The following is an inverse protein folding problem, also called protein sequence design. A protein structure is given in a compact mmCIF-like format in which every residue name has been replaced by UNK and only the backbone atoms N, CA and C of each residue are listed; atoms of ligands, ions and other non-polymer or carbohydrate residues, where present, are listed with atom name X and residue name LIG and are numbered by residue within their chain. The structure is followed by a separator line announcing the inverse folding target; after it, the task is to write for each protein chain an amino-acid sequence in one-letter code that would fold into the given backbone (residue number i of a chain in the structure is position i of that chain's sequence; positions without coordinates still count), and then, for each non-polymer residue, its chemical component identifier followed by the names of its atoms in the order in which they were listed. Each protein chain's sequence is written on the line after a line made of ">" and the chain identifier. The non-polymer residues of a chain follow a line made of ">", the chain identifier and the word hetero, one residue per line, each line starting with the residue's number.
data_IF_144216487199
#
_entry.id   IF_144216487199
#
_cell.length_a   1.000
_cell.length_b   1.000
_cell.length_c   1.000
_cell.angle_alpha   90.00
_cell.angle_beta   90.00
_cell.angle_gamma   90.00
#
_symmetry.space_group_name_H-M   'P 1'
#
loop_
_entity.id
_entity.type
_entity.pdbx_description
1 polymer ?
#
# COMPACT_ATOMS: atom_id res chain seq x y z
N UNK A 1 -28.16 -11.25 19.21
CA UNK A 1 -26.83 -12.14 19.40
C UNK A 1 -25.74 -10.61 19.04
N UNK A 2 -25.09 -10.17 20.54
CA UNK A 2 -23.91 -9.37 20.16
C UNK A 2 -22.80 -10.09 19.09
N UNK A 3 -22.45 -9.73 18.12
CA UNK A 3 -21.28 -9.77 17.42
C UNK A 3 -20.21 -9.06 18.29
N UNK A 4 -19.37 -9.81 18.73
CA UNK A 4 -17.77 -9.51 19.29
C UNK A 4 -17.03 -8.79 18.25
N UNK A 5 -16.92 -7.73 18.38
CA UNK A 5 -16.49 -6.57 17.24
C UNK A 5 -14.93 -7.43 17.55
N UNK A 6 -14.13 -7.61 16.29
CA UNK A 6 -12.85 -8.43 15.95
C UNK A 6 -12.07 -7.23 15.21
N UNK A 7 -10.97 -6.63 15.99
CA UNK A 7 -9.73 -5.69 15.55
C UNK A 7 -8.77 -6.68 14.68
N UNK A 8 -9.03 -6.04 13.55
CA UNK A 8 -7.98 -6.71 12.09
C UNK A 8 -7.04 -5.42 12.15
N UNK A 9 -5.57 -5.73 11.95
CA UNK A 9 -4.67 -4.78 11.21
C UNK A 9 -4.30 -4.91 9.89
N UNK A 10 -3.61 -4.33 9.46
CA UNK A 10 -2.95 -4.33 8.34
C UNK A 10 -1.66 -5.08 8.42
N UNK A 11 -0.99 -5.83 7.82
CA UNK A 11 -0.10 -6.57 7.34
C UNK A 11 1.20 -5.48 6.60
N UNK A 12 2.37 -5.44 6.65
CA UNK A 12 3.16 -4.84 5.69
C UNK A 12 3.09 -5.01 4.64
N UNK A 13 2.69 -6.42 4.18
CA UNK A 13 2.44 -5.99 2.53
C UNK A 13 1.51 -4.66 2.10
N UNK A 14 0.08 -5.35 3.15
CA UNK A 14 -0.89 -4.06 2.47
C UNK A 14 -0.37 -2.42 2.91
N UNK A 15 -0.14 -2.26 4.14
CA UNK A 15 0.85 -1.18 4.28
C UNK A 15 1.63 -0.20 2.79
N UNK A 16 2.31 -1.38 2.27
CA UNK A 16 3.11 -1.20 0.95
C UNK A 16 2.23 -0.68 0.01
N UNK A 17 1.30 -1.48 -0.50
CA UNK A 17 0.55 -1.45 -1.08
C UNK A 17 -0.57 -0.16 -1.15
N UNK A 18 -0.65 0.43 0.31
CA UNK A 18 -1.44 1.83 0.48
C UNK A 18 -0.41 3.13 0.34
N UNK A 19 0.82 2.59 0.55
CA UNK A 19 1.88 3.61 0.23
C UNK A 19 2.22 3.62 -1.27
N UNK A 20 2.23 2.87 -2.33
CA UNK A 20 2.44 2.69 -3.54
C UNK A 20 0.87 3.61 -4.16
N UNK A 21 -0.53 3.24 -3.90
CA UNK A 21 -1.68 3.81 -3.82
C UNK A 21 -1.40 5.54 -3.93
N UNK A 22 -0.73 5.57 -2.39
CA UNK A 22 -0.56 7.11 -1.94
C UNK A 22 0.07 8.08 -3.02
N UNK A 23 1.79 7.32 -3.40
CA UNK A 23 2.09 8.01 -4.09
C UNK A 23 2.24 7.95 -5.54
N UNK A 24 1.45 7.72 -6.24
CA UNK A 24 0.88 7.35 -7.38
C UNK A 24 -0.62 8.69 -7.70
N UNK A 25 -1.28 8.73 -6.44
CA UNK A 25 -2.44 9.68 -6.20
C UNK A 25 -1.52 11.12 -7.05
N UNK A 26 -0.72 11.12 -5.64
CA UNK A 26 0.43 12.35 -5.18
C UNK A 26 0.83 13.27 -6.81
N UNK A 27 1.41 11.67 -7.35
CA UNK A 27 2.15 11.85 -8.68
C UNK A 27 1.28 12.49 -10.06
N UNK A 28 -0.13 12.06 -9.89
CA UNK A 28 -0.97 12.06 -11.03
C UNK A 28 -2.14 12.80 -10.33
N UNK A 29 -1.98 13.55 -9.20
CA UNK A 29 -3.22 14.60 -8.22
C UNK A 29 -4.59 13.75 -8.56
N UNK A 30 -4.52 12.83 -8.47
CA UNK A 30 -5.44 11.46 -8.30
C UNK A 30 -6.50 11.88 -7.21
N UNK A 31 -7.50 11.25 -6.59
CA UNK A 31 -8.08 10.68 -5.61
C UNK A 31 -7.69 9.53 -5.73
N UNK A 32 -7.45 9.40 -4.08
CA UNK A 32 -6.64 8.14 -3.12
C UNK A 32 -7.99 7.28 -3.07
N UNK A 33 -9.25 8.38 -2.67
CA UNK A 33 -10.52 6.90 -2.24
C UNK A 33 -10.69 5.98 -3.17
N UNK A 34 -11.10 6.12 -4.39
CA UNK A 34 -11.36 4.93 -5.09
C UNK A 34 -10.55 4.11 -5.10
N UNK A 35 -9.25 4.34 -5.37
CA UNK A 35 -7.95 3.24 -5.36
C UNK A 35 -8.31 2.34 -3.97
N UNK A 36 -8.36 2.96 -2.77
CA UNK A 36 -8.32 2.12 -1.55
C UNK A 36 -9.62 1.66 -1.71
N UNK A 37 -10.74 1.96 -1.68
CA UNK A 37 -12.24 1.29 -1.86
C UNK A 37 -12.38 -0.29 -2.80
N UNK A 38 -11.28 0.06 -3.86
CA UNK A 38 -11.17 -0.83 -4.75
C UNK A 38 -10.56 -2.63 -4.08
N UNK A 39 -9.47 -2.22 -2.93
CA UNK A 39 -8.87 -2.83 -2.31
C UNK A 39 -9.23 -4.38 -2.21
N UNK A 40 -8.95 -5.57 -2.64
CA UNK A 40 -9.12 -6.75 -2.46
C UNK A 40 -8.49 -7.56 -1.19
N UNK A 41 -9.16 -7.12 0.28
CA UNK A 41 -8.42 -7.39 1.48
C UNK A 41 -9.04 -9.05 1.89
N UNK A 42 -7.80 -10.06 2.46
CA UNK A 42 -7.59 -11.11 2.49
C UNK A 42 -6.96 -11.28 3.93
N UNK A 43 -7.58 -11.53 5.01
CA UNK A 43 -7.53 -11.66 6.30
C UNK A 43 -6.16 -13.24 6.39
N UNK A 44 -4.77 -13.20 6.71
CA UNK A 44 -4.08 -13.98 6.79
C UNK A 44 -3.60 -13.78 8.34
N UNK A 45 -2.80 -14.79 8.66
CA UNK A 45 -1.68 -14.88 9.57
C UNK A 45 -1.22 -13.78 10.26
N UNK A 46 -0.60 -13.00 9.37
CA UNK A 46 -0.47 -11.38 9.03
C UNK A 46 -0.77 -10.71 9.48
N UNK A 47 -2.46 -10.58 9.39
CA UNK A 47 -2.71 -9.20 8.90
C UNK A 47 -3.78 -9.50 7.38
N UNK A 48 -4.33 -8.44 7.64
CA UNK A 48 -5.01 -8.22 6.14
C UNK A 48 -4.06 -8.06 4.85
N UNK A 49 -4.27 -8.74 3.70
CA UNK A 49 -3.17 -8.31 2.91
C UNK A 49 -3.93 -7.78 1.38
N UNK A 50 -3.75 -7.15 0.96
CA UNK A 50 -4.02 -6.59 -0.38
C UNK A 50 -4.13 -7.49 -1.73
N UNK A 51 -4.32 -8.06 -2.24
CA UNK A 51 -4.92 -9.12 -3.18
C UNK A 51 -4.46 -8.71 -4.57
N UNK A 52 -4.52 -7.35 -4.97
CA UNK A 52 -5.01 -6.44 -6.00
C UNK A 52 -4.14 -5.14 -5.64
N UNK A 53 -2.79 -5.19 -5.89
CA UNK A 53 -1.80 -4.05 -5.04
C UNK A 53 -2.00 -3.33 -6.89
N UNK A 54 -2.03 -1.83 -6.28
CA UNK A 54 -1.69 -1.16 -7.85
C UNK A 54 -0.15 -1.34 -8.66
N UNK A 55 -0.35 -1.68 -9.72
CA UNK A 55 0.91 -1.75 -10.41
C UNK A 55 1.49 -0.93 -10.22
N UNK A 56 2.65 -0.30 -9.48
CA UNK A 56 3.42 0.53 -9.50
C UNK A 56 4.43 0.37 -10.65
N UNK A 57 4.81 1.12 -12.16
CA UNK A 57 5.67 1.00 -13.01
C UNK A 57 6.92 1.58 -12.29
N UNK A 58 7.66 0.37 -11.63
CA UNK A 58 9.07 0.78 -11.35
C UNK A 58 9.86 0.91 -12.62
N UNK A 59 9.86 2.01 -13.00
CA UNK A 59 11.41 2.11 -14.37
C UNK A 59 12.48 1.99 -13.64
N UNK A 60 12.63 1.39 -12.93
CA UNK A 60 14.14 0.39 -12.49
C UNK A 60 13.70 -0.19 -11.55
N UNK A 61 13.97 -1.95 -11.60
CA UNK A 61 13.29 -2.77 -10.42
C UNK A 61 15.02 -2.77 -9.52
N UNK A 62 15.62 -1.83 -9.82
CA UNK A 62 16.85 -1.48 -8.35
C UNK A 62 16.23 -1.78 -7.18
N UNK A 63 16.63 -2.28 -6.00
CA UNK A 63 15.93 -1.96 -4.63
C UNK A 63 16.57 -0.83 -4.66
N UNK A 64 15.92 0.39 -4.30
CA UNK A 64 16.26 1.68 -3.83
C UNK A 64 16.88 1.40 -2.63
N UNK A 65 17.95 1.48 -2.35
CA UNK A 65 18.75 1.72 -1.07
C UNK A 65 18.26 2.72 -0.28
N UNK A 66 19.11 2.63 1.02
CA UNK A 66 19.16 3.88 2.09
C UNK A 66 19.49 4.85 1.45
N UNK A 67 21.06 4.18 0.71
CA UNK A 67 21.96 5.65 0.04
C UNK A 67 21.25 6.44 -1.26
N UNK A 68 19.67 5.98 -1.83
CA UNK A 68 19.64 6.12 -2.99
C UNK A 68 18.27 7.54 -2.32
N UNK A 69 17.63 6.80 -1.22
CA UNK A 69 16.93 8.10 -0.46
C UNK A 69 17.19 9.53 0.27
N UNK A 70 18.92 8.85 0.49
CA UNK A 70 19.37 10.42 1.22
C UNK A 70 20.25 11.51 -0.44
N UNK A 71 20.10 10.57 -1.32
CA UNK A 71 20.43 11.94 -2.42
C UNK A 71 19.30 12.13 -2.48
N UNK A 72 17.97 12.00 -2.36
CA UNK A 72 17.16 13.12 -2.78
C UNK A 72 16.25 13.99 -2.51
N UNK A 73 16.73 14.08 -1.34
CA UNK A 73 16.84 15.50 -0.29
C UNK A 73 17.51 16.38 -0.21
N UNK A 74 18.40 16.37 -1.57
CA UNK A 74 19.18 17.87 -1.78
C UNK A 74 19.03 18.51 -2.75
#
# INVERSE_FOLDING_TARGET
>A
MNKKEESMKLSNQALGAIMMALQESLMNQLDIVPILQNFDLIMTQDGLIVNNPPTVRMTDSSEITEQDLAKMVK
#
